data_IF_828867064575
#
_entry.id   IF_828867064575
#
_cell.length_a   1.000
_cell.length_b   1.000
_cell.length_c   1.000
_cell.angle_alpha   90.00
_cell.angle_beta   90.00
_cell.angle_gamma   90.00
#
_symmetry.space_group_name_H-M   'P 1'
#
loop_
_entity.id
_entity.type
_entity.pdbx_description
1 polymer ?
#
# COMPACT_ATOMS: atom_id res chain seq x y z
N UNK A 1 -0.20 34.76 -0.74
CA UNK A 1 -1.54 34.63 -0.69
C UNK A 1 -2.36 34.55 -2.35
N UNK A 2 -2.86 33.39 -2.78
CA UNK A 2 -3.51 33.56 -4.12
C UNK A 2 -4.06 31.84 -3.85
N UNK A 3 -5.61 32.90 -2.89
CA UNK A 3 -6.52 31.91 -2.95
C UNK A 3 -7.60 32.62 -4.45
N UNK A 4 -8.56 31.81 -4.70
CA UNK A 4 -9.31 32.23 -5.79
C UNK A 4 -9.32 32.27 -7.24
N UNK A 5 -9.09 30.57 -7.96
CA UNK A 5 -9.51 30.89 -9.56
C UNK A 5 -10.14 29.26 -9.70
N UNK A 6 -9.65 28.20 -8.95
CA UNK A 6 -9.38 26.94 -8.45
C UNK A 6 -11.05 26.44 -8.84
N UNK A 7 -11.95 27.36 -8.25
CA UNK A 7 -13.67 26.64 -8.14
C UNK A 7 -14.15 26.57 -9.17
N UNK A 8 -14.09 27.95 -10.23
CA UNK A 8 -14.20 27.78 -11.75
C UNK A 8 -13.60 27.19 -12.88
N UNK A 9 -12.53 27.06 -12.98
CA UNK A 9 -12.17 26.09 -13.69
C UNK A 9 -12.56 24.21 -12.97
N UNK A 10 -12.63 24.22 -12.34
CA UNK A 10 -13.07 22.55 -11.42
C UNK A 10 -14.52 22.83 -12.44
N UNK A 11 -15.35 23.60 -11.91
CA UNK A 11 -17.16 23.45 -12.26
C UNK A 11 -16.87 23.56 -14.48
N UNK A 12 -15.91 23.71 -14.80
CA UNK A 12 -15.73 24.34 -16.29
C UNK A 12 -15.63 23.08 -16.37
N UNK A 13 -14.65 22.24 -16.47
CA UNK A 13 -13.79 20.75 -16.73
C UNK A 13 -14.92 20.08 -16.41
N UNK A 14 -15.26 19.70 -15.21
CA UNK A 14 -16.18 19.15 -14.87
C UNK A 14 -17.86 19.33 -15.83
N UNK A 15 -17.89 20.42 -15.54
CA UNK A 15 -19.71 21.05 -16.66
C UNK A 15 -18.93 20.22 -18.21
N UNK A 16 -17.93 20.69 -18.76
CA UNK A 16 -17.36 20.37 -19.96
C UNK A 16 -17.58 19.10 -20.30
N UNK A 17 -17.11 17.91 -19.25
CA UNK A 17 -17.08 16.26 -19.49
C UNK A 17 -18.23 15.94 -19.12
N UNK A 18 -18.80 16.15 -18.47
CA UNK A 18 -20.61 16.12 -18.24
C UNK A 18 -21.67 16.16 -19.58
N UNK A 19 -21.07 17.33 -20.01
CA UNK A 19 -21.92 17.71 -21.32
C UNK A 19 -20.88 17.40 -22.64
N UNK A 20 -19.78 16.67 -22.87
CA UNK A 20 -19.72 16.07 -23.60
C UNK A 20 -20.06 14.81 -23.45
N UNK A 21 -20.63 13.74 -22.90
CA UNK A 21 -20.75 12.40 -22.55
C UNK A 21 -22.02 12.21 -21.75
N UNK A 22 -22.91 13.38 -22.17
CA UNK A 22 -24.19 13.39 -22.58
C UNK A 22 -24.93 11.72 -22.30
N UNK A 23 -24.66 10.97 -21.36
CA UNK A 23 -24.96 9.73 -20.99
C UNK A 23 -25.10 8.63 -21.83
N UNK A 24 -24.27 8.68 -23.20
CA UNK A 24 -23.23 7.72 -24.13
C UNK A 24 -22.46 6.83 -23.85
N UNK A 25 -22.77 5.67 -22.97
CA UNK A 25 -21.90 5.10 -22.81
C UNK A 25 -20.94 4.22 -23.86
N UNK A 26 -21.58 4.34 -24.98
CA UNK A 26 -20.95 3.95 -26.11
C UNK A 26 -19.79 4.90 -27.08
N UNK A 27 -19.71 6.35 -26.27
CA UNK A 27 -18.28 6.72 -27.23
C UNK A 27 -18.16 7.92 -25.98
N UNK A 28 -17.41 7.21 -24.84
CA UNK A 28 -16.59 7.63 -24.08
C UNK A 28 -15.08 8.19 -24.42
N UNK A 29 -14.71 9.38 -24.43
CA UNK A 29 -12.93 9.86 -24.54
C UNK A 29 -12.38 8.94 -23.99
N UNK A 30 -11.09 9.05 -24.30
CA UNK A 30 -9.91 8.46 -24.23
C UNK A 30 -9.73 10.18 -23.07
N UNK A 31 -9.25 9.98 -21.84
CA UNK A 31 -8.70 11.00 -21.26
C UNK A 31 -7.63 11.46 -21.38
N UNK A 32 -6.69 10.76 -21.71
CA UNK A 32 -5.01 10.96 -22.22
C UNK A 32 -4.85 11.92 -23.57
N UNK A 33 -6.24 12.12 -24.18
CA UNK A 33 -6.34 12.92 -25.46
C UNK A 33 -6.20 14.27 -25.00
N UNK A 34 -6.66 14.32 -24.10
CA UNK A 34 -7.33 15.71 -23.12
C UNK A 34 -6.17 16.27 -21.76
N UNK A 35 -6.00 15.63 -21.32
CA UNK A 35 -5.24 15.80 -20.01
C UNK A 35 -4.14 14.68 -20.10
N UNK A 36 -2.94 15.30 -19.03
CA UNK A 36 -1.55 15.06 -18.57
C UNK A 36 -2.16 13.98 -17.39
N UNK A 37 -1.51 12.82 -16.74
CA UNK A 37 -1.67 11.94 -16.08
C UNK A 37 -1.59 12.75 -14.45
N UNK A 38 -0.67 13.50 -14.19
CA UNK A 38 -0.85 14.46 -12.88
C UNK A 38 -2.22 15.26 -13.35
N UNK A 39 -2.50 15.82 -14.37
CA UNK A 39 -3.90 16.72 -14.02
C UNK A 39 -4.56 16.01 -13.73
N UNK A 40 -5.08 14.49 -14.46
CA UNK A 40 -6.05 13.72 -14.07
C UNK A 40 -6.02 13.41 -11.79
N UNK A 41 -4.88 12.87 -12.03
CA UNK A 41 -4.59 12.77 -10.62
C UNK A 41 -4.95 13.99 -9.66
N UNK A 42 -4.92 15.19 -9.90
CA UNK A 42 -5.12 16.39 -9.49
C UNK A 42 -6.80 16.62 -9.09
N UNK A 43 -7.25 16.37 -10.48
CA UNK A 43 -8.87 16.22 -10.45
C UNK A 43 -9.66 15.63 -9.32
N UNK A 44 -8.97 13.69 -9.51
CA UNK A 44 -9.52 12.91 -8.90
C UNK A 44 -9.07 13.60 -6.69
N UNK A 45 -7.63 13.87 -6.69
CA UNK A 45 -7.48 14.07 -5.60
C UNK A 45 -8.26 15.33 -5.20
N UNK A 46 -8.98 16.60 -5.88
CA UNK A 46 -9.68 17.44 -5.25
C UNK A 46 -11.09 17.01 -5.25
N UNK A 47 -11.53 16.16 -5.97
CA UNK A 47 -12.86 15.11 -5.42
C UNK A 47 -12.88 14.40 -3.81
N UNK A 48 -11.72 13.51 -3.82
CA UNK A 48 -11.88 13.04 -2.65
C UNK A 48 -12.16 14.04 -1.43
N UNK A 49 -11.44 15.27 -1.86
CA UNK A 49 -11.52 16.53 -0.80
C UNK A 49 -12.14 17.04 -0.38
N UNK A 50 -13.72 17.58 -1.94
CA UNK A 50 -14.37 18.17 -1.69
C UNK A 50 -15.82 17.38 -1.40
N UNK A 51 -15.67 16.14 -1.01
CA UNK A 51 -16.19 14.89 -0.21
C UNK A 51 -16.55 15.47 1.47
N UNK A 52 -15.50 16.19 1.31
CA UNK A 52 -15.41 16.66 3.29
C UNK A 52 -16.95 17.68 3.10
N UNK A 53 -17.57 18.18 2.58
CA UNK A 53 -18.17 19.67 2.49
C UNK A 53 -19.68 19.28 1.88
N UNK A 54 -20.04 18.23 1.10
CA UNK A 54 -21.56 18.38 0.86
C UNK A 54 -21.96 16.78 0.52
N UNK A 55 -22.70 15.94 1.34
CA UNK A 55 -23.80 14.90 0.80
C UNK A 55 -23.41 13.41 0.56
N UNK A 56 -23.96 12.60 0.64
CA UNK A 56 -23.72 11.04 0.38
C UNK A 56 -23.60 10.55 -1.39
N UNK A 57 -24.04 11.66 -2.22
CA UNK A 57 -23.62 11.25 -3.63
C UNK A 57 -21.89 11.41 -4.04
N UNK A 58 -20.62 10.62 -3.59
CA UNK A 58 -19.84 10.37 -4.05
C UNK A 58 -20.08 9.70 -5.28
N UNK A 59 -19.36 9.89 -6.25
CA UNK A 59 -18.88 9.12 -7.44
C UNK A 59 -19.37 9.11 -8.63
N UNK A 60 -20.04 10.57 -9.37
CA UNK A 60 -20.23 10.69 -10.46
C UNK A 60 -19.27 11.00 -11.48
N UNK A 61 -18.16 11.88 -10.76
CA UNK A 61 -16.46 11.72 -11.82
C UNK A 61 -15.34 10.63 -11.46
N UNK A 62 -15.18 10.35 -10.55
CA UNK A 62 -14.05 8.85 -10.18
C UNK A 62 -14.79 7.44 -11.03
N UNK A 63 -16.23 7.48 -11.20
CA UNK A 63 -16.92 6.51 -12.03
C UNK A 63 -16.60 6.66 -12.80
N UNK A 64 -16.70 8.23 -13.92
CA UNK A 64 -16.49 8.81 -15.32
C UNK A 64 -15.53 8.31 -15.43
N UNK A 65 -14.48 8.78 -14.42
CA UNK A 65 -12.62 8.20 -14.66
C UNK A 65 -12.59 6.59 -15.38
N UNK A 66 -13.04 5.85 -14.75
CA UNK A 66 -13.13 4.41 -14.42
C UNK A 66 -13.44 4.05 -15.71
N UNK A 67 -14.67 4.55 -16.02
CA UNK A 67 -15.47 4.00 -17.17
C UNK A 67 -14.92 4.38 -18.59
N UNK A 68 -14.16 5.55 -18.71
CA UNK A 68 -13.80 5.98 -19.57
C UNK A 68 -12.51 4.73 -20.09
N UNK A 69 -12.31 3.74 -18.93
CA UNK A 69 -11.02 2.83 -18.78
C UNK A 69 -9.51 3.58 -18.93
N UNK A 70 -9.70 4.61 -18.41
CA UNK A 70 -8.53 5.55 -17.47
C UNK A 70 -7.86 4.25 -16.51
N UNK A 71 -6.67 4.17 -16.65
CA UNK A 71 -5.69 3.91 -15.96
C UNK A 71 -4.69 4.65 -15.34
N UNK A 72 -3.76 4.91 -14.33
CA UNK A 72 -2.62 5.63 -14.12
C UNK A 72 -1.63 4.95 -14.93
N UNK A 73 -0.49 5.66 -15.13
CA UNK A 73 0.47 4.62 -15.55
C UNK A 73 1.82 5.78 -14.82
N UNK A 74 2.39 4.83 -14.49
CA UNK A 74 3.80 5.41 -13.48
C UNK A 74 4.63 6.28 -14.48
N UNK A 75 5.20 7.04 -13.98
CA UNK A 75 6.23 8.12 -14.19
C UNK A 75 7.80 7.14 -14.36
N UNK A 76 8.39 7.32 -15.51
CA UNK A 76 9.55 6.80 -15.48
C UNK A 76 10.49 8.28 -15.72
N UNK A 77 11.95 8.07 -15.08
CA UNK A 77 13.19 8.90 -15.64
C UNK A 77 13.74 8.32 -16.74
N UNK A 78 15.25 8.95 -17.02
CA UNK A 78 15.42 9.41 -18.08
C UNK A 78 16.02 7.45 -18.43
N UNK A 79 16.32 7.02 -17.17
CA UNK A 79 16.76 5.55 -17.22
C UNK A 79 15.95 4.24 -17.20
N UNK A 80 14.60 5.14 -16.95
CA UNK A 80 13.26 4.05 -17.24
C UNK A 80 12.45 3.69 -16.17
N UNK A 81 13.48 3.85 -14.93
CA UNK A 81 13.02 3.64 -13.81
C UNK A 81 12.22 4.36 -12.77
N UNK A 82 11.04 3.51 -12.02
CA UNK A 82 10.04 4.04 -11.55
C UNK A 82 10.05 5.16 -11.01
N UNK A 83 8.69 6.39 -10.80
CA UNK A 83 9.52 7.27 -9.93
C UNK A 83 8.22 6.85 -8.82
N UNK A 84 8.62 6.15 -7.64
CA UNK A 84 7.69 6.15 -7.08
C UNK A 84 7.07 7.20 -5.76
N UNK A 85 7.90 8.40 -6.22
CA UNK A 85 7.57 9.47 -4.70
C UNK A 85 6.61 10.60 -5.86
N UNK A 86 4.97 9.92 -5.06
CA UNK A 86 4.01 11.00 -5.53
C UNK A 86 2.40 11.06 -4.90
N UNK A 87 2.44 11.69 -4.66
CA UNK A 87 1.12 11.95 -3.43
C UNK A 87 -0.11 12.12 -4.56
N UNK A 88 -0.56 10.89 -4.73
CA UNK A 88 -1.78 10.42 -5.14
C UNK A 88 -3.28 11.18 -4.31
N UNK A 89 -4.26 11.03 -5.52
CA UNK A 89 -5.59 11.17 -4.87
C UNK A 89 -6.03 10.19 -3.54
N UNK A 90 -5.38 8.65 -4.05
CA UNK A 90 -6.05 7.49 -2.50
C UNK A 90 -4.97 8.49 -1.19
N UNK A 91 -3.97 8.90 -1.24
CA UNK A 91 -3.30 9.78 -0.03
C UNK A 91 -3.97 10.48 0.45
N UNK A 92 -4.87 11.16 -0.56
CA UNK A 92 -6.01 12.28 0.18
C UNK A 92 -7.21 12.06 0.87
N UNK A 93 -7.42 10.41 0.71
CA UNK A 93 -8.84 10.05 1.11
C UNK A 93 -8.43 10.12 3.18
N UNK A 94 -9.49 10.77 4.14
CA UNK A 94 -9.77 11.11 4.99
C UNK A 94 -9.44 9.46 6.39
N UNK A 95 -8.63 10.04 6.96
CA UNK A 95 -7.86 8.77 8.13
C UNK A 95 -9.42 8.26 8.84
N UNK A 96 -10.62 9.33 8.68
CA UNK A 96 -11.76 9.28 10.01
C UNK A 96 -12.75 8.21 10.04
N UNK A 97 -12.97 7.35 10.17
CA UNK A 97 -13.24 5.77 10.87
C UNK A 97 -15.12 6.44 11.16
N UNK A 98 -15.57 7.08 10.35
CA UNK A 98 -17.31 7.37 10.48
C UNK A 98 -17.63 6.73 9.50
N UNK A 99 -17.45 6.06 7.99
CA UNK A 99 -18.04 5.58 6.80
C UNK A 99 -17.06 4.63 6.18
N UNK A 100 -17.92 3.95 5.32
CA UNK A 100 -17.81 2.85 4.43
C UNK A 100 -16.60 3.14 3.78
N UNK A 101 -15.68 3.89 3.24
CA UNK A 101 -14.75 4.50 2.55
C UNK A 101 -13.70 3.34 2.06
N UNK A 102 -14.14 1.95 1.99
CA UNK A 102 -13.52 0.51 1.83
C UNK A 102 -14.14 0.99 0.30
N UNK A 103 -14.96 1.61 -0.51
CA UNK A 103 -15.80 1.52 -1.49
C UNK A 103 -15.21 2.64 -2.47
N UNK A 104 -14.56 3.74 -1.64
CA UNK A 104 -13.84 4.82 -2.63
C UNK A 104 -12.22 4.08 -3.39
N UNK A 105 -11.80 3.99 -1.77
CA UNK A 105 -10.44 3.62 -2.13
C UNK A 105 -10.22 1.82 -2.58
N UNK A 106 -11.37 1.61 -3.01
CA UNK A 106 -11.61 0.13 -4.19
C UNK A 106 -11.32 0.50 -5.49
N UNK A 107 -12.43 2.05 -5.80
CA UNK A 107 -12.76 2.53 -6.69
C UNK A 107 -11.04 3.13 -7.18
N UNK A 108 -10.62 4.11 -6.54
CA UNK A 108 -9.10 4.08 -6.81
C UNK A 108 -8.11 3.53 -7.29
N UNK A 109 -8.55 2.39 -6.96
CA UNK A 109 -7.06 1.56 -6.73
C UNK A 109 -7.68 0.20 -8.16
N UNK A 110 -9.02 0.96 -8.81
CA UNK A 110 -9.43 0.43 -9.98
C UNK A 110 -8.45 1.42 -11.28
N UNK A 111 -7.95 2.36 -10.81
CA UNK A 111 -7.47 3.70 -11.55
C UNK A 111 -6.03 3.45 -11.30
N UNK A 112 -5.72 3.31 -9.97
CA UNK A 112 -4.11 2.47 -9.57
C UNK A 112 -4.13 1.69 -9.70
N UNK A 113 -3.91 0.59 -10.46
CA UNK A 113 -4.20 -0.70 -10.69
C UNK A 113 -2.77 -1.75 -11.01
N UNK A 114 -1.65 -0.76 -10.85
CA UNK A 114 -0.06 -1.23 -10.60
C UNK A 114 0.57 -1.49 -9.52
N UNK A 115 -0.10 -2.54 -8.93
CA UNK A 115 0.64 -3.31 -7.96
C UNK A 115 2.02 -3.54 -7.78
N UNK A 116 2.70 -3.24 -8.44
CA UNK A 116 4.17 -3.49 -8.69
C UNK A 116 5.01 -1.81 -8.70
N UNK A 117 3.76 -0.72 -8.47
CA UNK A 117 4.29 0.43 -8.39
C UNK A 117 3.52 0.29 -7.02
N UNK A 118 4.73 1.14 -5.72
CA UNK A 118 3.99 1.26 -4.51
C UNK A 118 4.27 2.89 -4.51
N UNK A 119 3.34 3.65 -4.32
CA UNK A 119 3.74 5.28 -4.65
C UNK A 119 3.92 5.40 -3.35
N UNK A 120 4.88 6.90 -3.01
CA UNK A 120 4.46 7.07 -1.50
C UNK A 120 4.67 8.38 -1.44
N UNK A 121 3.72 9.07 -0.69
CA UNK A 121 3.61 10.71 -0.15
C UNK A 121 4.86 11.15 0.27
N UNK A 122 5.15 12.64 0.43
CA UNK A 122 6.03 13.12 1.62
C UNK A 122 5.72 13.08 2.80
N UNK A 123 4.86 12.19 3.35
CA UNK A 123 4.70 11.68 4.53
C UNK A 123 5.54 10.07 4.69
N UNK A 124 5.76 9.20 3.41
CA UNK A 124 6.25 8.04 3.54
C UNK A 124 5.45 7.01 3.43
N UNK A 125 4.03 7.48 3.21
CA UNK A 125 2.52 6.82 3.32
C UNK A 125 3.00 5.98 1.93
N UNK A 126 2.69 4.56 1.94
CA UNK A 126 2.21 4.08 0.56
C UNK A 126 1.31 3.63 0.45
N UNK A 127 1.28 3.36 -1.44
CA UNK A 127 -0.49 2.60 -1.20
C UNK A 127 -0.65 1.42 -0.88
N UNK A 128 0.06 0.59 -0.44
CA UNK A 128 0.22 -0.72 0.18
C UNK A 128 0.01 -0.29 1.64
N UNK A 129 0.69 0.65 2.35
CA UNK A 129 0.45 1.21 3.86
C UNK A 129 -1.46 0.93 4.06
N UNK A 130 -1.92 1.80 2.66
CA UNK A 130 -3.33 1.96 2.20
C UNK A 130 -4.11 1.38 2.22
N UNK A 131 -3.91 0.84 1.32
CA UNK A 131 -4.73 -0.62 1.47
C UNK A 131 -4.74 -1.89 2.59
N UNK A 132 -4.09 -2.04 3.48
CA UNK A 132 -3.99 -2.28 4.98
C UNK A 132 -4.51 -1.38 5.64
N UNK A 133 -4.48 -0.06 5.80
CA UNK A 133 -5.20 0.86 6.74
C UNK A 133 -6.91 0.86 6.07
N UNK A 134 -6.98 0.85 5.05
CA UNK A 134 -8.58 0.75 4.78
C UNK A 134 -8.87 -0.50 4.23
N UNK A 135 -8.42 -1.45 4.58
CA UNK A 135 -8.40 -2.88 4.68
C UNK A 135 -9.09 -3.69 3.33
N UNK A 136 -8.71 -2.77 2.50
CA UNK A 136 -8.70 -3.29 0.50
C UNK A 136 -7.90 -5.24 0.67
N UNK A 137 -8.40 -5.65 1.06
CA UNK A 137 -7.99 -7.40 1.38
C UNK A 137 -7.48 -7.42 -0.43
N UNK A 138 -8.31 -7.52 -1.72
CA UNK A 138 -7.83 -7.28 -2.61
C UNK A 138 -6.54 -6.84 -3.22
N UNK A 139 -6.46 -5.67 -3.10
CA UNK A 139 -5.40 -4.72 -3.19
C UNK A 139 -3.82 -5.05 -2.47
N UNK A 140 -4.44 -5.24 -0.95
CA UNK A 140 -3.68 -5.51 0.15
C UNK A 140 -3.03 -6.84 -0.45
N UNK A 141 -3.53 -7.95 -1.33
CA UNK A 141 -2.94 -9.10 -1.56
C UNK A 141 -2.35 -9.12 -3.04
N UNK A 142 -2.40 -8.23 -3.81
CA UNK A 142 -1.73 -8.21 -5.16
C UNK A 142 -0.34 -7.40 -4.85
N UNK A 143 -0.70 -6.28 -3.98
CA UNK A 143 0.74 -6.16 -3.85
C UNK A 143 1.91 -6.96 -3.28
N UNK A 144 1.17 -7.72 -2.43
CA UNK A 144 2.01 -8.60 -1.58
C UNK A 144 3.02 -9.89 -2.81
N UNK A 145 1.70 -10.17 -3.72
CA UNK A 145 1.71 -11.10 -4.69
C UNK A 145 3.15 -10.42 -5.51
N UNK A 146 2.97 -9.19 -6.04
CA UNK A 146 3.92 -8.49 -6.59
C UNK A 146 5.36 -7.84 -6.10
N UNK A 147 5.29 -8.87 -4.66
CA UNK A 147 6.41 -8.76 -4.50
C UNK A 147 6.95 -7.95 -3.14
N UNK A 148 5.97 -7.17 -2.75
CA UNK A 148 6.01 -6.03 -1.67
C UNK A 148 6.51 -6.67 -0.90
N UNK A 149 7.38 -5.78 0.39
CA UNK A 149 7.98 -6.33 1.80
C UNK A 149 6.58 -6.34 2.36
N UNK A 150 5.98 -7.06 3.09
CA UNK A 150 4.81 -7.29 4.54
C UNK A 150 5.65 -6.20 5.28
N UNK A 151 6.39 -6.41 5.65
CA UNK A 151 7.30 -5.68 6.84
C UNK A 151 7.92 -4.13 6.57
N UNK A 152 7.32 -3.45 5.50
CA UNK A 152 7.51 -2.08 5.13
C UNK A 152 7.13 -0.96 6.18
N UNK A 153 8.01 -0.52 6.39
CA UNK A 153 8.25 1.06 7.79
C UNK A 153 7.09 2.42 7.19
N UNK A 154 6.45 2.54 7.48
CA UNK A 154 6.20 4.16 7.09
C UNK A 154 7.55 5.47 7.67
N UNK A 155 8.38 5.98 7.11
CA UNK A 155 9.39 6.53 7.70
C UNK A 155 9.62 7.33 8.51
N UNK A 156 8.80 7.82 9.27
CA UNK A 156 7.58 8.60 9.97
C UNK A 156 7.69 8.77 11.24
N UNK A 157 7.07 7.19 11.19
CA UNK A 157 6.22 6.98 12.43
C UNK A 157 6.57 5.44 12.74
N UNK A 158 7.54 4.65 11.62
CA UNK A 158 7.56 3.29 12.38
C UNK A 158 7.10 2.33 12.09
N UNK A 159 5.21 2.60 11.81
CA UNK A 159 4.06 1.95 11.34
C UNK A 159 4.24 0.85 10.28
N UNK A 160 4.27 -0.24 10.58
CA UNK A 160 4.27 -1.52 9.96
C UNK A 160 2.61 -1.50 9.32
N UNK A 161 2.57 -2.00 7.79
CA UNK A 161 1.26 -2.47 7.42
C UNK A 161 0.80 -3.20 8.24
N UNK A 162 1.11 -4.28 9.18
CA UNK A 162 0.37 -4.85 10.13
C UNK A 162 -0.26 -3.85 11.13
N UNK A 163 0.37 -3.02 11.94
CA UNK A 163 0.00 -1.98 12.78
C UNK A 163 -1.31 -1.20 12.20
N UNK A 164 -1.16 -0.59 10.87
CA UNK A 164 -2.42 -0.53 10.52
C UNK A 164 -3.87 -1.06 10.24
N UNK A 165 -3.53 -2.31 9.80
CA UNK A 165 -4.52 -3.75 9.84
C UNK A 165 -5.31 -3.60 11.18
N UNK A 166 -4.54 -3.94 11.80
CA UNK A 166 -4.57 -4.03 13.49
C UNK A 166 -5.48 -3.36 14.37
N UNK A 167 -5.24 -1.85 14.16
CA UNK A 167 -5.08 -0.67 14.56
C UNK A 167 -7.02 -0.50 13.85
N UNK A 168 -7.10 -0.41 12.62
CA UNK A 168 -8.51 -0.58 12.16
C UNK A 168 -9.04 -1.38 11.88
N UNK A 169 -8.65 -2.76 12.89
CA UNK A 169 -9.50 -4.36 13.12
C UNK A 169 -10.14 -4.94 11.41
N UNK A 170 -8.86 -4.27 10.51
CA UNK A 170 -9.26 -5.34 9.20
C UNK A 170 -8.36 -6.90 9.45
N UNK A 171 -9.15 -7.38 9.85
CA UNK A 171 -8.82 -8.86 10.54
C UNK A 171 -8.19 -9.51 9.37
N UNK A 172 -9.10 -10.23 8.26
CA UNK A 172 -8.78 -10.39 7.18
C UNK A 172 -7.08 -9.91 6.21
N UNK A 173 -6.93 -8.75 6.53
CA UNK A 173 -5.52 -8.36 5.82
C UNK A 173 -4.59 -8.56 6.59
N UNK A 174 -4.94 -8.04 8.13
CA UNK A 174 -3.82 -8.57 8.82
C UNK A 174 -3.52 -10.52 9.21
N UNK A 175 -4.63 -11.71 8.81
CA UNK A 175 -4.36 -13.00 8.46
C UNK A 175 -3.31 -12.60 7.27
N UNK A 176 -3.78 -12.31 6.11
CA UNK A 176 -2.64 -12.37 4.95
C UNK A 176 -2.01 -11.66 5.37
N UNK A 177 -1.02 -10.43 5.90
CA UNK A 177 0.03 -10.07 6.04
C UNK A 177 0.50 -11.03 7.18
N UNK A 178 0.43 -11.87 7.90
CA UNK A 178 1.09 -12.96 8.29
C UNK A 178 1.43 -13.92 7.76
N UNK A 179 0.46 -14.69 6.83
CA UNK A 179 0.72 -15.26 5.48
C UNK A 179 1.58 -15.30 4.90
N UNK A 180 2.11 -13.72 4.84
CA UNK A 180 3.37 -13.28 4.17
C UNK A 180 4.29 -13.19 4.74
N UNK A 181 4.47 -13.41 6.06
CA UNK A 181 5.70 -13.35 7.12
C UNK A 181 5.76 -11.72 7.97
N UNK A 182 4.71 -10.98 7.77
CA UNK A 182 4.20 -9.87 8.83
C UNK A 182 4.52 -10.29 9.73
N UNK A 183 5.46 -10.72 10.60
CA UNK A 183 4.96 -11.96 11.81
C UNK A 183 6.32 -11.74 12.74
N UNK A 184 6.83 -10.49 12.98
CA UNK A 184 8.14 -10.24 13.89
C UNK A 184 7.07 -9.72 14.82
N UNK A 185 7.10 -10.30 16.08
CA UNK A 185 6.72 -9.82 17.47
C UNK A 185 7.41 -8.20 17.96
N UNK A 186 8.93 -8.32 17.70
CA UNK A 186 10.01 -7.41 18.12
C UNK A 186 9.67 -6.17 16.91
N UNK A 187 8.72 -6.63 15.99
CA UNK A 187 8.56 -4.93 15.08
C UNK A 187 8.04 -3.87 15.70
N UNK A 188 8.67 -2.89 16.12
CA UNK A 188 8.31 -2.06 17.09
C UNK A 188 8.19 -0.45 16.38
N UNK A 189 7.23 0.41 16.37
CA UNK A 189 7.02 1.71 15.78
C UNK A 189 7.81 2.23 16.67
N UNK A 190 7.98 3.66 16.50
CA UNK A 190 8.87 4.70 17.03
C UNK A 190 8.13 4.87 18.51
N UNK A 191 7.00 4.67 18.70
CA UNK A 191 6.87 5.07 19.97
C UNK A 191 7.14 4.04 20.94
N UNK A 192 7.82 2.75 20.53
CA UNK A 192 8.15 1.21 20.90
C UNK A 192 6.92 0.70 20.96
N UNK A 193 5.60 0.62 20.57
CA UNK A 193 4.57 0.02 20.43
C UNK A 193 4.90 -0.87 19.31
N UNK A 194 4.28 -2.25 19.79
CA UNK A 194 4.56 -3.43 18.45
C UNK A 194 3.16 -3.87 18.31
N UNK A 195 3.03 -4.84 17.18
CA UNK A 195 1.79 -5.38 16.71
C UNK A 195 0.79 -5.99 17.99
N UNK A 196 1.57 -6.62 19.32
CA UNK A 196 1.59 -7.30 20.00
C UNK A 196 0.43 -5.88 21.23
N UNK A 197 1.01 -4.90 21.15
CA UNK A 197 0.41 -3.52 22.15
C UNK A 197 -0.97 -3.39 21.31
N UNK A 198 -0.43 -3.20 20.19
CA UNK A 198 -2.55 -2.61 19.47
C UNK A 198 -3.38 -4.30 19.43
N UNK A 199 -2.83 -5.30 19.50
CA UNK A 199 -3.85 -6.22 19.75
C UNK A 199 -4.36 -6.24 21.22
N UNK A 200 -3.40 -5.98 22.51
CA UNK A 200 -4.20 -5.69 23.64
C UNK A 200 -4.99 -4.98 23.94
N UNK A 201 -4.77 -3.44 23.16
CA UNK A 201 -5.50 -2.16 23.19
C UNK A 201 -6.90 -1.95 22.81
N UNK A 202 -6.82 -3.37 21.91
CA UNK A 202 -8.00 -3.18 21.14
C UNK A 202 -9.35 -3.96 21.70
N UNK A 203 -10.53 -3.35 22.22
CA UNK A 203 -11.46 -3.71 23.14
C UNK A 203 -12.11 -4.95 22.49
N UNK A 204 -11.73 -5.64 21.31
CA UNK A 204 -12.68 -6.56 20.42
C UNK A 204 -11.60 -7.50 21.15
N UNK A 205 -11.71 -7.95 22.50
CA UNK A 205 -10.84 -9.20 22.77
C UNK A 205 -11.14 -10.75 21.87
N UNK A 206 -10.16 -10.79 20.36
CA UNK A 206 -10.66 -11.73 19.77
C UNK A 206 -9.48 -12.43 20.32
N UNK A 207 -9.96 -13.64 21.30
CA UNK A 207 -8.48 -14.36 21.96
C UNK A 207 -8.42 -15.07 20.67
N UNK A 208 -8.94 -15.34 19.71
CA UNK A 208 -8.92 -16.18 18.57
C UNK A 208 -7.74 -15.68 17.59
N UNK A 209 -7.84 -14.55 17.09
CA UNK A 209 -6.80 -13.88 16.30
C UNK A 209 -5.75 -13.86 16.94
N UNK A 210 -5.86 -13.64 18.24
CA UNK A 210 -4.80 -12.98 19.20
C UNK A 210 -3.71 -14.81 19.01
N UNK A 211 -4.37 -15.89 19.39
CA UNK A 211 -4.29 -17.41 19.64
C UNK A 211 -3.46 -17.81 18.23
N UNK A 212 -4.32 -17.55 16.85
CA UNK A 212 -3.37 -17.84 15.67
C UNK A 212 -1.98 -17.12 15.25
N UNK A 213 -2.82 -15.52 15.76
CA UNK A 213 -1.05 -15.34 15.81
C UNK A 213 0.23 -15.89 16.79
N UNK A 214 0.06 -16.17 17.69
CA UNK A 214 0.83 -16.77 18.69
C UNK A 214 1.24 -18.37 18.38
N UNK A 215 0.04 -18.66 17.75
CA UNK A 215 0.21 -20.15 17.38
C UNK A 215 1.12 -20.30 16.02
N UNK A 216 1.20 -19.80 15.11
CA UNK A 216 2.03 -18.84 14.08
C UNK A 216 3.73 -18.66 14.60
N UNK A 217 3.93 -17.66 15.60
CA UNK A 217 4.61 -17.51 16.13
C UNK A 217 6.17 -18.99 16.64
N UNK A 218 4.99 -20.05 17.37
CA UNK A 218 5.30 -21.12 17.66
C UNK A 218 5.83 -22.15 16.85
N UNK A 219 5.04 -22.37 15.99
CA UNK A 219 5.65 -23.36 15.19
C UNK A 219 6.81 -22.87 14.25
N UNK A 220 7.01 -21.86 13.83
CA UNK A 220 8.04 -21.67 13.38
C UNK A 220 9.88 -21.58 14.05
N UNK A 221 9.46 -20.77 15.06
CA UNK A 221 10.67 -20.97 16.28
C UNK A 221 10.71 -22.98 16.38
N UNK A 222 10.03 -24.16 16.02
CA UNK A 222 10.34 -25.20 15.78
C UNK A 222 10.71 -25.80 14.90
N UNK A 223 10.32 -25.05 13.85
CA UNK A 223 11.07 -25.17 12.32
C UNK A 223 12.38 -25.05 12.28
N UNK A 224 12.99 -23.97 12.72
CA UNK A 224 13.99 -23.37 12.92
C UNK A 224 14.89 -24.07 14.05
N UNK A 225 15.06 -24.84 14.44
CA UNK A 225 15.26 -25.55 15.69
C UNK A 225 15.48 -26.82 15.00
N UNK A 226 15.64 -27.46 14.32
CA UNK A 226 15.32 -28.53 13.40
C UNK A 226 15.85 -28.47 12.64
N UNK A 227 16.63 -27.14 12.23
CA UNK A 227 17.28 -26.63 10.88
C UNK A 227 19.06 -26.81 11.79
N UNK A 228 18.51 -26.22 13.12
CA UNK A 228 20.07 -26.52 13.49
C UNK A 228 20.74 -27.71 14.62
N UNK A 229 19.74 -28.64 14.54
CA UNK A 229 19.77 -30.08 14.81
C UNK A 229 21.12 -30.92 13.49
N UNK A 230 20.64 -30.45 12.45
CA UNK A 230 21.17 -31.12 11.14
C UNK A 230 22.19 -30.53 10.63
N UNK A 231 22.95 -29.73 11.48
CA UNK A 231 24.65 -29.24 11.29
C UNK A 231 25.18 -30.06 11.98
N UNK A 232 25.52 -30.97 12.79
CA UNK A 232 26.71 -31.89 13.29
C UNK A 232 27.40 -32.93 12.26
N UNK A 233 27.89 -32.47 10.81
CA UNK A 233 28.33 -32.83 9.94
C UNK A 233 29.66 -32.46 9.69
N UNK A 234 31.39 -32.74 10.13
CA UNK A 234 32.49 -33.27 9.75
C UNK A 234 32.77 -31.71 9.52
N UNK A 235 33.78 -31.46 10.30
CA UNK A 235 35.09 -30.71 10.57
C UNK A 235 35.95 -31.87 9.99
N UNK A 236 35.62 -31.98 8.32
CA UNK A 236 36.96 -32.45 7.61
C UNK A 236 38.20 -31.34 7.51
N UNK A 237 38.93 -31.17 7.91
CA UNK A 237 40.84 -30.31 7.93
C UNK A 237 41.39 -30.54 6.69
N UNK A 238 40.99 -29.12 5.74
CA UNK A 238 41.98 -29.59 4.08
C UNK A 238 42.74 -29.02 4.86
N UNK A 239 44.06 -30.13 4.83
CA UNK A 239 45.16 -29.67 4.76
C UNK A 239 46.04 -28.91 3.55
N UNK A 240 45.95 -27.57 3.57
CA UNK A 240 46.66 -26.76 2.32
C UNK A 240 48.12 -27.18 2.34
N UNK A 241 48.70 -28.06 1.44
CA UNK A 241 49.86 -28.31 1.21
C UNK A 241 50.79 -26.87 1.10
N UNK A 242 51.56 -26.07 1.32
CA UNK A 242 52.35 -25.29 0.77
C UNK A 242 53.72 -25.86 0.07
N UNK A 243 53.82 -24.98 -1.43
CA UNK A 243 55.01 -25.02 -2.07
C UNK A 243 55.57 -24.42 -1.15
N UNK A 244 57.30 -25.24 -1.40
CA UNK A 244 58.52 -25.55 -0.69
C UNK A 244 59.30 -24.58 -1.44
N UNK A 245 60.23 -23.28 -1.16
CA UNK A 245 60.55 -22.19 -2.04
C UNK A 245 62.04 -22.75 -2.81
N UNK A 246 62.17 -22.48 -4.03
CA UNK A 246 63.60 -22.53 -4.74
C UNK A 246 64.79 -22.14 -4.34
N UNK A 247 65.60 -22.34 -3.69
CA UNK A 247 66.81 -21.65 -3.59
C UNK A 247 67.52 -21.73 -4.89
N UNK A 248 67.87 -20.66 -5.24
CA UNK A 248 68.84 -19.89 -6.43
C UNK A 248 70.46 -19.90 -5.77
N UNK A 249 71.24 -21.00 -6.08
CA UNK A 249 72.40 -20.56 -6.16
C UNK A 249 72.93 -21.07 -7.93
#
# INVERSE_FOLDING_TARGET
MYGWNMNGYRRNVLDQLYLLTGYRKDQLPNLRDFFRGEEIDRILAESVKVRKIFYKNIEPLIDFVISTGYKDEPEVDTDGRLLLHRTTALHHVPYFRRWREDDLVNRLFEIYNRFDVNYVDDGGVSHFHLACEFGCYAAAQQFLESGQDPNCLVPKTGISPLHLALMCNHKKVAELLLNYGADDPNLANKSGSTTLHVICSNKNDDVDFMNNFFQDQRQKKSASKDRRSGQSGSYTIALCSEPRPQEHI
#
